data_IF_623845854804
#
_entry.id   IF_623845854804
#
_cell.length_a   1.000
_cell.length_b   1.000
_cell.length_c   1.000
_cell.angle_alpha   90.00
_cell.angle_beta   90.00
_cell.angle_gamma   90.00
#
_symmetry.space_group_name_H-M   'P 1'
#
loop_
_entity.id
_entity.type
_entity.pdbx_description
1 polymer ?
#
# COMPACT_ATOMS: atom_id res chain seq x y z
N UNK A 1 -9.17 6.50 8.35
CA UNK A 1 -9.23 6.46 10.28
C UNK A 1 -10.32 4.96 10.89
N UNK A 2 -10.29 4.36 11.10
CA UNK A 2 -10.65 2.95 11.68
C UNK A 2 -12.03 3.33 12.40
N UNK A 3 -12.98 2.53 12.30
CA UNK A 3 -13.67 2.46 12.91
C UNK A 3 -14.15 2.41 14.58
N UNK A 4 -12.56 1.95 14.79
CA UNK A 4 -12.54 1.93 16.09
C UNK A 4 -11.85 3.35 16.40
N UNK A 5 -11.20 3.80 16.01
CA UNK A 5 -10.60 5.65 16.24
C UNK A 5 -12.30 6.57 15.70
N UNK A 6 -13.01 6.10 15.07
CA UNK A 6 -14.24 6.87 15.10
C UNK A 6 -15.07 6.93 16.12
N UNK A 7 -15.34 5.60 16.81
CA UNK A 7 -15.89 5.18 17.87
C UNK A 7 -15.31 5.58 18.82
N UNK A 8 -14.06 6.02 19.41
CA UNK A 8 -13.11 6.02 20.53
C UNK A 8 -13.46 7.85 20.44
N UNK A 9 -13.40 8.28 19.20
CA UNK A 9 -14.03 9.67 19.59
C UNK A 9 -15.48 10.19 19.87
N UNK A 10 -16.70 9.48 19.46
CA UNK A 10 -17.60 9.58 19.72
C UNK A 10 -18.11 9.63 21.07
N UNK A 11 -17.18 8.11 22.18
CA UNK A 11 -17.62 8.34 23.19
C UNK A 11 -16.80 8.95 24.34
N UNK A 12 -15.84 9.82 23.78
CA UNK A 12 -14.42 10.11 24.33
C UNK A 12 -15.21 11.04 25.45
N UNK A 13 -16.17 11.83 25.37
CA UNK A 13 -16.71 12.18 26.36
C UNK A 13 -17.76 11.87 27.05
N UNK A 14 -17.90 10.88 27.81
CA UNK A 14 -18.64 9.71 28.11
C UNK A 14 -17.49 8.81 29.12
N UNK A 15 -16.41 8.81 28.64
CA UNK A 15 -15.64 7.95 29.02
C UNK A 15 -14.68 8.93 30.67
N UNK A 16 -14.28 7.95 31.58
CA UNK A 16 -14.06 8.60 32.60
C UNK A 16 -12.65 9.19 32.92
N UNK A 17 -12.26 10.13 33.88
CA UNK A 17 -11.20 10.65 33.12
C UNK A 17 -9.43 9.77 33.06
N UNK A 18 -9.87 8.47 33.61
CA UNK A 18 -8.42 7.40 33.30
C UNK A 18 -8.52 6.95 31.55
N UNK A 19 -9.89 6.55 31.39
CA UNK A 19 -9.95 5.93 30.24
C UNK A 19 -9.90 7.10 29.39
N UNK A 20 -10.16 8.60 29.10
CA UNK A 20 -9.80 9.67 28.39
C UNK A 20 -8.24 9.59 28.29
N UNK A 21 -7.68 8.90 29.25
CA UNK A 21 -6.14 9.10 28.90
C UNK A 21 -5.84 7.85 28.38
N UNK A 22 -6.17 7.30 28.11
CA UNK A 22 -6.48 5.87 27.72
C UNK A 22 -6.40 6.28 26.16
N UNK A 23 -7.55 6.70 25.54
CA UNK A 23 -8.29 6.95 24.60
C UNK A 23 -7.53 8.34 23.83
N UNK A 24 -6.86 9.05 24.19
CA UNK A 24 -6.07 10.37 24.01
C UNK A 24 -5.15 9.06 23.22
N UNK A 25 -4.35 8.78 24.14
CA UNK A 25 -2.69 7.90 24.05
C UNK A 25 -3.41 6.78 22.72
N UNK A 26 -4.26 6.22 22.68
CA UNK A 26 -4.77 5.55 21.65
C UNK A 26 -4.50 6.18 20.34
N UNK A 27 -5.27 7.21 20.15
CA UNK A 27 -5.62 8.07 19.22
C UNK A 27 -4.43 8.36 18.65
N UNK A 28 -3.20 8.82 19.63
CA UNK A 28 -2.01 9.35 19.43
C UNK A 28 -1.22 8.43 18.80
N UNK A 29 -0.88 7.19 18.91
CA UNK A 29 0.08 6.36 19.18
C UNK A 29 -0.42 4.56 18.48
N UNK A 30 -1.75 4.67 17.47
CA UNK A 30 -1.80 3.02 16.89
C UNK A 30 -0.89 2.20 16.44
N UNK A 31 0.04 2.87 16.45
CA UNK A 31 1.56 1.91 16.02
C UNK A 31 1.80 1.28 17.40
N UNK A 32 2.15 1.85 18.39
CA UNK A 32 2.70 0.85 19.80
C UNK A 32 1.74 0.58 20.21
N UNK A 33 0.65 0.84 20.10
CA UNK A 33 -1.15 0.53 20.79
C UNK A 33 -0.92 -1.06 19.80
N UNK A 34 -0.45 -1.53 18.45
CA UNK A 34 -0.41 -2.95 17.93
C UNK A 34 0.57 -3.43 18.45
N UNK A 35 1.39 -2.64 18.40
CA UNK A 35 3.00 -3.66 19.03
C UNK A 35 3.27 -4.10 20.17
N UNK A 36 2.86 -3.20 21.36
CA UNK A 36 3.30 -2.65 22.78
C UNK A 36 2.73 -4.10 23.19
N UNK A 37 2.92 -4.97 24.70
CA UNK A 37 2.29 -5.99 25.20
C UNK A 37 1.14 -4.75 26.60
N UNK A 38 0.32 -5.30 27.16
CA UNK A 38 -0.33 -4.36 27.84
C UNK A 38 0.71 -3.66 29.01
N UNK A 39 1.22 -3.81 29.61
CA UNK A 39 1.81 -3.50 30.53
C UNK A 39 2.79 -2.48 30.36
N UNK A 40 3.65 -2.05 28.91
CA UNK A 40 4.02 -1.50 28.03
C UNK A 40 3.30 0.16 27.46
N UNK A 41 1.95 -0.60 27.57
CA UNK A 41 0.88 0.56 27.24
C UNK A 41 0.39 0.88 28.58
N UNK A 42 0.36 0.29 29.38
CA UNK A 42 -0.08 1.07 30.68
C UNK A 42 0.92 1.94 31.22
N UNK A 43 2.62 1.56 31.13
CA UNK A 43 3.59 2.69 31.52
C UNK A 43 3.51 3.88 30.65
N UNK A 44 3.38 3.82 29.39
CA UNK A 44 3.59 4.67 28.42
C UNK A 44 2.52 6.06 28.44
N UNK A 45 1.10 5.12 28.81
CA UNK A 45 0.19 5.77 28.87
C UNK A 45 -0.04 6.78 30.60
N UNK A 46 0.64 6.26 31.13
CA UNK A 46 0.23 6.92 32.41
C UNK A 46 -0.80 6.06 33.43
N UNK A 47 -1.16 4.90 32.68
CA UNK A 47 -2.67 4.50 33.69
C UNK A 47 -1.99 2.92 34.00
N UNK A 48 -3.20 2.01 34.61
CA UNK A 48 -2.79 1.11 35.16
C UNK A 48 -3.28 0.29 33.69
N UNK A 49 -3.31 -1.28 34.10
CA UNK A 49 -3.78 -2.16 32.67
C UNK A 49 -4.75 -2.31 32.70
N UNK A 50 -5.75 -2.61 33.95
CA UNK A 50 -7.37 -2.41 34.23
C UNK A 50 -7.50 -1.27 33.66
N UNK A 51 -7.25 -0.33 33.56
CA UNK A 51 -7.76 0.62 32.77
C UNK A 51 -7.84 0.72 31.34
N UNK A 52 -6.99 0.28 30.89
CA UNK A 52 -7.00 -0.31 29.57
C UNK A 52 -8.02 -1.24 29.32
N UNK A 53 -8.04 -2.50 29.99
CA UNK A 53 -8.87 -3.50 29.76
C UNK A 53 -10.29 -2.64 29.58
N UNK A 54 -10.16 -1.98 30.71
CA UNK A 54 -11.91 -0.75 30.51
C UNK A 54 -12.16 -0.57 29.17
N UNK A 55 -11.28 0.71 29.03
CA UNK A 55 -11.70 1.04 27.95
C UNK A 55 -11.99 0.12 26.41
N UNK A 56 -11.28 -1.18 26.29
CA UNK A 56 -11.37 -1.84 25.29
C UNK A 56 -13.00 -2.09 25.65
N UNK A 57 -13.13 -2.47 26.69
CA UNK A 57 -14.73 -2.75 27.11
C UNK A 57 -15.98 -2.01 26.85
N UNK A 58 -15.44 -0.48 26.81
CA UNK A 58 -16.31 0.68 26.39
C UNK A 58 -16.39 0.72 25.19
N UNK A 59 -14.99 0.20 24.31
CA UNK A 59 -15.41 0.32 22.74
C UNK A 59 -16.26 -1.14 22.44
N UNK A 60 -16.28 -2.11 23.35
CA UNK A 60 -17.40 -3.36 23.04
C UNK A 60 -16.46 -4.35 23.06
N UNK A 61 -14.92 -4.32 23.14
CA UNK A 61 -14.42 -5.50 22.77
C UNK A 61 -14.08 -6.13 24.61
N UNK A 62 -13.88 -7.44 24.03
CA UNK A 62 -14.09 -8.82 25.45
C UNK A 62 -12.30 -7.98 26.06
N UNK A 63 -11.16 -7.36 24.94
CA UNK A 63 -10.02 -7.24 25.97
C UNK A 63 -9.38 -6.53 24.60
N UNK A 64 -7.83 -5.86 24.98
CA UNK A 64 -7.47 -5.39 24.20
C UNK A 64 -6.84 -6.60 23.26
N UNK A 65 -6.62 -7.74 23.52
CA UNK A 65 -6.11 -8.54 22.65
C UNK A 65 -7.21 -8.34 21.22
N UNK A 66 -8.49 -8.72 21.60
CA UNK A 66 -9.66 -8.60 20.51
C UNK A 66 -9.31 -7.32 20.10
N UNK A 67 -9.43 -6.23 20.59
CA UNK A 67 -9.30 -5.00 19.66
C UNK A 67 -8.30 -4.91 18.97
N UNK A 68 -6.98 -5.19 19.24
CA UNK A 68 -5.67 -5.33 18.22
C UNK A 68 -6.37 -6.01 17.41
N UNK A 69 -6.52 -7.40 17.01
CA UNK A 69 -6.99 -8.43 16.32
C UNK A 69 -7.85 -7.66 15.70
N UNK A 70 -9.52 -6.55 15.64
CA UNK A 70 -9.85 -5.92 15.24
C UNK A 70 -9.23 -4.67 14.44
N UNK A 71 -8.21 -3.76 14.92
CA UNK A 71 -7.62 -2.85 14.39
C UNK A 71 -6.31 -3.47 13.17
N UNK A 72 -6.37 -4.87 14.13
CA UNK A 72 -5.24 -5.30 12.70
C UNK A 72 -6.46 -5.70 11.29
N UNK A 73 -7.70 -5.95 11.45
CA UNK A 73 -8.62 -6.26 10.81
C UNK A 73 -8.90 -4.95 9.63
N UNK A 74 -9.16 -3.89 10.34
CA UNK A 74 -9.76 -2.13 9.61
C UNK A 74 -8.21 -1.94 8.96
N UNK A 75 -6.95 -1.77 9.87
CA UNK A 75 -6.15 -1.17 8.83
C UNK A 75 -5.30 -2.43 7.88
N UNK A 76 -5.77 -3.42 8.10
CA UNK A 76 -5.46 -4.29 7.06
C UNK A 76 -6.64 -3.79 5.41
N UNK A 77 -7.94 -3.85 5.75
CA UNK A 77 -8.57 -3.07 5.14
C UNK A 77 -8.37 -1.53 4.70
N UNK A 78 -8.20 -0.74 5.31
CA UNK A 78 -7.92 1.13 5.27
C UNK A 78 -6.42 0.84 4.53
N UNK A 79 -5.53 -0.02 4.43
CA UNK A 79 -4.31 -0.28 3.76
C UNK A 79 -4.20 -0.90 2.50
N UNK A 80 -5.54 -1.73 2.26
CA UNK A 80 -6.07 -2.46 0.60
C UNK A 80 -6.42 -1.12 0.13
N UNK A 81 -7.32 -0.34 0.77
CA UNK A 81 -8.07 1.07 0.30
C UNK A 81 -6.71 2.10 -0.53
N UNK A 82 -5.80 2.07 0.45
CA UNK A 82 -4.79 3.40 0.44
C UNK A 82 -3.49 3.21 -0.08
N UNK A 83 -3.09 1.66 -0.58
CA UNK A 83 -2.03 1.05 -0.78
C UNK A 83 -2.19 0.29 -2.06
N UNK A 84 -0.97 0.24 -3.20
CA UNK A 84 -0.68 -1.09 -3.93
C UNK A 84 -0.18 -1.83 -2.37
N UNK A 85 -0.39 -3.34 -2.40
CA UNK A 85 0.08 -4.42 -2.01
C UNK A 85 1.43 -4.58 -1.26
N UNK A 86 2.11 -4.65 -0.69
CA UNK A 86 3.42 -4.19 -0.21
C UNK A 86 3.42 -5.81 -0.01
N UNK A 87 4.65 -6.23 -0.35
CA UNK A 87 4.91 -7.41 -0.46
C UNK A 87 4.26 -8.72 1.04
N UNK A 88 4.07 -7.71 1.89
CA UNK A 88 3.82 -8.20 3.49
C UNK A 88 2.82 -9.22 3.64
N UNK A 89 1.64 -9.68 2.36
CA UNK A 89 0.90 -9.91 2.20
C UNK A 89 1.44 -11.71 1.84
N UNK A 90 2.67 -11.76 1.73
CA UNK A 90 3.70 -12.80 1.84
C UNK A 90 4.13 -13.47 3.23
N UNK A 91 3.68 -13.06 4.24
CA UNK A 91 4.69 -13.18 5.78
C UNK A 91 4.18 -14.74 5.36
N UNK A 92 5.45 -15.58 4.94
CA UNK A 92 5.21 -17.24 5.42
C UNK A 92 5.17 -17.53 6.73
N UNK A 93 5.67 -16.74 7.41
CA UNK A 93 5.70 -16.89 9.06
C UNK A 93 4.31 -17.17 9.61
N UNK A 94 3.14 -16.66 8.87
CA UNK A 94 1.84 -17.04 9.73
C UNK A 94 1.19 -18.31 8.96
N UNK A 95 2.21 -19.11 7.86
CA UNK A 95 1.35 -20.12 7.95
C UNK A 95 1.95 -21.26 8.27
N UNK A 96 1.16 -22.38 8.65
CA UNK A 96 1.69 -23.38 9.36
C UNK A 96 1.69 -24.50 8.83
N UNK A 97 1.40 -24.28 7.77
CA UNK A 97 1.04 -25.67 6.62
C UNK A 97 1.76 -25.19 4.88
N UNK A 98 2.01 -26.28 3.86
CA UNK A 98 1.80 -25.94 2.93
C UNK A 98 0.75 -25.80 2.19
N UNK A 99 -0.12 -25.83 2.18
CA UNK A 99 -1.72 -25.80 2.26
C UNK A 99 -1.58 -24.54 2.34
N UNK A 100 -1.84 -23.97 3.89
CA UNK A 100 -2.26 -22.52 4.25
C UNK A 100 -1.10 -21.92 3.34
N UNK A 101 0.28 -22.15 3.53
CA UNK A 101 0.59 -21.04 2.48
C UNK A 101 -0.10 -21.28 1.12
N UNK A 102 -0.11 -21.74 0.24
CA UNK A 102 -1.08 -21.89 -1.40
C UNK A 102 -2.69 -20.84 -0.77
N UNK A 103 -2.99 -21.51 -0.26
CA UNK A 103 -3.93 -20.88 0.27
C UNK A 103 -4.24 -19.12 0.32
N UNK A 104 -3.23 -18.85 0.83
CA UNK A 104 -2.38 -17.27 1.40
C UNK A 104 -2.05 -17.05 0.17
N UNK A 105 -1.50 -17.13 -1.03
CA UNK A 105 -1.29 -16.66 -2.13
C UNK A 105 -2.05 -16.56 -3.02
N UNK A 106 -2.76 -17.50 -2.98
CA UNK A 106 -4.49 -17.13 -3.72
C UNK A 106 -5.20 -16.27 -3.46
N UNK A 107 -5.68 -16.00 -2.26
CA UNK A 107 -6.20 -15.15 -1.50
C UNK A 107 -5.55 -13.72 -1.56
N UNK A 108 -4.64 -13.63 -1.43
CA UNK A 108 -3.93 -12.19 -1.41
C UNK A 108 -3.63 -11.96 -3.05
N UNK A 109 -3.93 -12.94 -3.87
CA UNK A 109 -3.54 -12.46 -5.03
C UNK A 109 -4.89 -11.84 -5.84
N UNK A 110 -5.86 -12.91 -5.32
CA UNK A 110 -7.55 -12.63 -5.48
C UNK A 110 -7.59 -11.04 -4.98
N UNK A 111 -7.54 -10.67 -3.90
CA UNK A 111 -7.60 -9.64 -3.23
C UNK A 111 -6.86 -8.23 -3.92
N UNK A 112 -5.79 -8.47 -4.07
CA UNK A 112 -5.01 -7.37 -5.14
C UNK A 112 -5.64 -7.38 -6.56
N UNK A 113 -6.37 -8.33 -6.93
CA UNK A 113 -6.71 -7.83 -8.62
C UNK A 113 -8.06 -7.07 -8.11
N UNK A 114 -8.67 -7.91 -7.06
CA UNK A 114 -10.23 -7.32 -7.06
C UNK A 114 -10.09 -5.64 -6.60
N UNK A 115 -9.01 -5.31 -5.91
CA UNK A 115 -8.94 -4.31 -4.58
C UNK A 115 -8.33 -3.16 -6.55
N UNK A 116 -7.41 -3.35 -7.07
CA UNK A 116 -6.89 -2.89 -8.48
C UNK A 116 -8.08 -2.73 -9.14
N UNK A 117 -9.37 -3.51 -9.68
CA UNK A 117 -10.16 -3.42 -10.30
C UNK A 117 -10.92 -2.11 -9.54
N UNK A 118 -11.31 -2.18 -8.35
CA UNK A 118 -12.02 -1.65 -7.48
C UNK A 118 -11.44 0.04 -7.84
N UNK A 119 -10.26 0.43 -7.71
CA UNK A 119 -10.06 1.86 -7.69
C UNK A 119 -9.63 2.33 -9.19
N UNK A 120 -9.66 1.24 -10.59
CA UNK A 120 -9.68 1.97 -11.53
C UNK A 120 -10.29 2.93 -11.91
N UNK A 121 -9.68 4.16 -12.85
CA UNK A 121 -10.47 5.06 -13.45
C UNK A 121 -10.43 5.01 -15.06
N UNK A 122 -11.80 4.34 -15.59
CA UNK A 122 -12.07 3.91 -16.88
C UNK A 122 -11.25 4.79 -18.19
N UNK A 123 -11.83 6.29 -17.39
CA UNK A 123 -11.87 7.38 -18.94
C UNK A 123 -10.36 7.57 -18.69
N UNK A 124 -9.31 7.17 -17.79
CA UNK A 124 -8.32 7.57 -17.81
C UNK A 124 -7.44 6.40 -18.50
N UNK A 125 -8.01 4.99 -18.32
CA UNK A 125 -7.23 3.95 -18.58
C UNK A 125 -7.72 4.14 -20.38
N UNK A 126 -8.41 4.66 -20.63
CA UNK A 126 -9.56 4.92 -22.23
C UNK A 126 -8.43 6.03 -22.88
N UNK A 127 -8.09 7.15 -21.98
CA UNK A 127 -6.74 8.10 -22.35
C UNK A 127 -5.45 7.74 -22.60
N UNK A 128 -5.13 6.81 -21.70
CA UNK A 128 -3.62 6.35 -21.53
C UNK A 128 -3.12 5.66 -22.76
N UNK A 129 -4.61 4.62 -22.84
CA UNK A 129 -4.42 3.50 -24.24
C UNK A 129 -4.30 5.07 -25.51
N UNK A 130 -5.24 5.73 -25.48
CA UNK A 130 -5.43 5.83 -26.81
C UNK A 130 -4.04 6.68 -27.12
N UNK A 131 -3.44 7.61 -26.27
CA UNK A 131 -1.73 8.13 -25.91
C UNK A 131 -0.71 7.13 -26.75
N UNK A 132 -1.00 5.88 -26.01
CA UNK A 132 0.14 4.66 -26.69
C UNK A 132 -0.17 4.25 -27.84
N UNK A 133 -1.15 4.01 -28.04
CA UNK A 133 -1.65 3.79 -29.71
C UNK A 133 -1.09 4.92 -30.58
N UNK A 134 -1.25 5.90 -30.28
CA UNK A 134 -0.68 6.79 -31.09
C UNK A 134 0.45 7.24 -30.86
N UNK A 135 1.54 6.66 -30.44
CA UNK A 135 3.10 7.35 -29.74
C UNK A 135 3.90 6.38 -30.59
N UNK A 136 4.82 7.13 -31.62
CA UNK A 136 6.06 7.08 -32.06
C UNK A 136 6.84 5.98 -31.67
N UNK A 137 6.95 5.75 -30.10
CA UNK A 137 7.81 4.90 -29.45
C UNK A 137 7.39 4.60 -27.62
N UNK A 138 7.31 3.97 -27.21
CA UNK A 138 6.61 3.98 -25.83
C UNK A 138 8.28 3.63 -25.41
N UNK A 139 8.67 4.14 -24.00
CA UNK A 139 9.17 4.09 -23.74
C UNK A 139 9.09 3.65 -21.89
N UNK A 140 9.86 2.51 -21.92
CA UNK A 140 9.14 1.73 -20.70
C UNK A 140 10.36 2.04 -19.12
N UNK A 141 9.68 2.00 -17.85
CA UNK A 141 10.97 2.31 -17.26
C UNK A 141 10.62 2.15 -15.74
N UNK A 142 11.96 1.17 -15.03
CA UNK A 142 11.57 0.80 -13.91
C UNK A 142 12.37 0.01 -13.51
N UNK A 143 12.92 0.00 -12.05
CA UNK A 143 14.29 -0.77 -11.28
C UNK A 143 13.52 -1.76 -10.79
N UNK A 144 14.64 -3.09 -10.25
CA UNK A 144 14.20 -4.22 -9.34
C UNK A 144 12.72 -5.19 -10.16
N UNK A 145 11.57 -5.11 -9.25
CA UNK A 145 10.54 -5.92 -9.38
C UNK A 145 9.61 -4.98 -10.42
N UNK A 146 9.51 -3.55 -10.25
CA UNK A 146 9.33 -2.47 -11.20
C UNK A 146 9.63 -2.82 -12.60
N UNK A 147 10.73 -2.99 -12.98
CA UNK A 147 11.12 -3.65 -14.22
C UNK A 147 10.08 -4.79 -15.09
N UNK A 148 10.59 -5.83 -13.61
CA UNK A 148 9.28 -7.09 -14.34
C UNK A 148 8.34 -6.28 -14.71
N UNK A 149 7.53 -5.94 -14.23
CA UNK A 149 6.16 -5.18 -14.47
C UNK A 149 6.50 -4.23 -15.92
N UNK A 150 7.24 -3.04 -16.13
CA UNK A 150 7.97 -2.51 -17.00
C UNK A 150 8.37 -3.83 -18.34
N UNK A 151 8.79 -4.54 -18.23
CA UNK A 151 9.27 -5.82 -19.16
C UNK A 151 7.69 -6.46 -19.67
N UNK A 152 6.72 -6.86 -18.58
CA UNK A 152 5.54 -7.76 -19.08
C UNK A 152 5.12 -6.82 -20.27
N UNK A 153 4.75 -5.79 -19.71
CA UNK A 153 4.09 -4.68 -20.57
C UNK A 153 4.78 -4.38 -22.13
N UNK A 154 6.81 -4.23 -21.74
CA UNK A 154 7.16 -4.41 -23.43
C UNK A 154 6.59 -5.55 -23.94
N UNK A 155 6.80 -6.93 -23.79
CA UNK A 155 6.18 -8.02 -24.39
C UNK A 155 4.56 -7.51 -24.73
N UNK A 156 3.99 -7.15 -24.41
CA UNK A 156 2.21 -6.93 -24.77
C UNK A 156 2.01 -6.12 -25.71
N UNK A 157 2.91 -4.74 -25.57
CA UNK A 157 2.95 -3.76 -26.82
C UNK A 157 3.41 -4.32 -28.01
N UNK A 158 4.58 -5.19 -27.73
CA UNK A 158 5.10 -5.73 -29.20
C UNK A 158 4.45 -6.68 -29.66
N UNK A 159 3.41 -7.56 -29.16
CA UNK A 159 2.49 -7.49 -29.62
C UNK A 159 1.46 -7.46 -30.53
N UNK A 160 1.13 -6.64 -30.25
CA UNK A 160 -0.36 -5.71 -30.90
C UNK A 160 0.46 -4.19 -31.55
N UNK A 161 1.93 -4.65 -32.30
CA UNK A 161 2.94 -3.96 -33.15
C UNK A 161 2.61 -2.63 -32.99
N UNK A 162 2.87 -2.23 -30.99
CA UNK A 162 3.50 -0.87 -31.11
C UNK A 162 4.77 -0.75 -30.46
N UNK A 163 5.64 0.15 -31.11
CA UNK A 163 6.97 0.54 -31.02
C UNK A 163 6.91 0.54 -29.74
N UNK A 164 8.10 0.11 -28.85
CA UNK A 164 8.45 0.31 -27.26
C UNK A 164 9.92 -0.10 -27.33
N UNK A 165 10.67 0.67 -26.31
CA UNK A 165 12.09 0.05 -25.53
C UNK A 165 11.64 0.24 -24.23
N UNK A 166 12.71 -0.66 -23.75
CA UNK A 166 12.59 -1.63 -22.69
C UNK A 166 14.22 -1.75 -21.93
N UNK A 167 14.69 -1.77 -20.83
CA UNK A 167 16.02 -1.86 -20.65
C UNK A 167 16.06 -1.92 -19.09
N UNK A 168 16.69 -2.71 -18.52
CA UNK A 168 16.76 -3.19 -17.00
C UNK A 168 17.89 -2.36 -16.17
N UNK A 169 19.23 -1.90 -17.42
CA UNK A 169 20.03 -1.25 -17.20
C UNK A 169 19.45 0.05 -16.85
N UNK A 170 19.85 0.79 -15.66
CA UNK A 170 19.91 2.18 -15.15
C UNK A 170 20.54 3.04 -16.31
N UNK A 171 21.54 3.02 -16.86
CA UNK A 171 22.30 3.65 -17.48
C UNK A 171 21.55 3.72 -18.86
N UNK A 172 21.26 2.73 -19.73
CA UNK A 172 20.44 2.79 -20.76
C UNK A 172 19.41 3.39 -20.65
N UNK A 173 18.60 2.91 -19.51
CA UNK A 173 16.98 3.99 -19.26
C UNK A 173 17.33 5.74 -19.56
N UNK A 174 18.47 5.69 -18.96
CA UNK A 174 18.82 7.16 -18.97
C UNK A 174 18.97 7.74 -20.25
N UNK A 175 19.73 7.01 -21.28
CA UNK A 175 20.28 6.81 -22.70
C UNK A 175 18.66 7.25 -23.37
N UNK A 176 17.92 6.14 -23.11
CA UNK A 176 16.52 6.47 -23.53
C UNK A 176 15.70 7.90 -23.15
N UNK A 177 16.11 8.12 -22.23
CA UNK A 177 15.31 9.88 -21.51
C UNK A 177 15.92 10.65 -22.84
N UNK A 178 17.36 10.37 -22.82
CA UNK A 178 17.91 11.47 -23.53
C UNK A 178 17.78 11.64 -24.80
N UNK A 179 17.32 10.57 -25.25
CA UNK A 179 16.67 10.47 -26.83
C UNK A 179 15.23 9.74 -27.19
N UNK A 180 14.49 10.56 -25.97
CA UNK A 180 12.77 11.04 -26.54
C UNK A 180 12.88 11.65 -27.32
N UNK A 181 12.02 12.10 -28.05
CA UNK A 181 11.43 12.56 -28.79
C UNK A 181 9.85 13.57 -29.06
N UNK A 182 9.27 14.81 -29.46
CA UNK A 182 7.98 14.77 -29.06
C UNK A 182 7.20 13.78 -30.07
N UNK A 183 6.24 13.41 -29.45
CA UNK A 183 5.38 12.41 -29.77
C UNK A 183 5.75 10.64 -28.97
N UNK A 184 7.03 10.69 -28.48
CA UNK A 184 7.08 9.73 -27.59
C UNK A 184 6.27 9.61 -26.53
N UNK A 185 5.72 8.55 -25.99
CA UNK A 185 5.39 8.22 -24.50
C UNK A 185 6.28 7.43 -23.63
N UNK A 186 6.23 7.72 -22.31
CA UNK A 186 7.19 7.57 -21.08
C UNK A 186 6.40 6.85 -20.21
N UNK A 187 6.55 5.61 -20.08
CA UNK A 187 5.83 5.31 -18.81
C UNK A 187 6.56 4.66 -17.69
N UNK A 188 6.67 5.17 -16.51
CA UNK A 188 7.04 4.60 -15.35
C UNK A 188 6.38 4.11 -14.29
N UNK A 189 7.18 2.70 -14.07
CA UNK A 189 6.71 2.00 -13.00
C UNK A 189 7.49 2.12 -11.65
N UNK A 190 6.91 2.36 -10.49
CA UNK A 190 7.61 2.49 -9.04
C UNK A 190 6.02 2.12 -8.07
N UNK A 191 6.46 0.77 -7.09
CA UNK A 191 5.66 0.42 -6.15
C UNK A 191 5.71 1.62 -5.28
N UNK A 192 6.64 2.20 -4.72
CA UNK A 192 6.79 3.42 -3.50
C UNK A 192 6.29 4.65 -4.42
N UNK A 193 6.34 4.78 -5.81
CA UNK A 193 6.47 6.24 -6.02
C UNK A 193 7.44 7.44 -5.59
N UNK A 194 8.51 6.51 -5.00
CA UNK A 194 9.56 7.37 -3.98
C UNK A 194 10.84 6.68 -4.46
N UNK A 195 11.35 5.49 -5.49
CA UNK A 195 12.28 5.55 -6.11
C UNK A 195 13.01 6.69 -6.48
N UNK A 196 14.24 7.12 -6.40
CA UNK A 196 15.01 8.32 -6.68
C UNK A 196 15.15 8.16 -8.01
N UNK A 197 16.29 7.11 -8.86
CA UNK A 197 16.09 6.78 -9.98
C UNK A 197 15.14 7.43 -11.14
N UNK A 198 14.02 6.45 -10.36
CA UNK A 198 12.60 6.77 -11.37
C UNK A 198 12.59 7.77 -11.30
N UNK A 199 12.23 9.25 -10.41
CA UNK A 199 11.70 10.16 -9.94
C UNK A 199 12.82 11.03 -10.97
N UNK A 200 14.07 10.97 -11.16
CA UNK A 200 15.34 11.37 -11.60
C UNK A 200 14.58 11.52 -13.34
N UNK A 201 14.78 9.98 -13.60
CA UNK A 201 13.98 9.64 -15.21
C UNK A 201 12.50 10.33 -15.08
N UNK A 202 11.98 10.63 -14.22
CA UNK A 202 10.80 11.03 -14.84
C UNK A 202 10.97 12.53 -14.66
N UNK A 203 11.48 13.22 -14.60
CA UNK A 203 12.11 14.55 -14.49
C UNK A 203 12.80 14.77 -15.42
N UNK A 204 13.55 14.46 -15.95
CA UNK A 204 14.18 14.33 -17.04
C UNK A 204 13.29 14.50 -18.07
N UNK A 205 12.11 13.42 -18.49
CA UNK A 205 11.38 13.42 -19.81
C UNK A 205 10.95 14.51 -19.33
N UNK A 206 10.26 15.29 -18.19
CA UNK A 206 9.32 16.37 -18.24
C UNK A 206 9.95 17.51 -18.31
N UNK A 207 11.69 17.63 -18.61
CA UNK A 207 12.10 18.79 -19.11
C UNK A 207 12.26 18.92 -20.51
N UNK A 208 11.68 17.45 -20.98
CA UNK A 208 12.43 17.64 -22.86
C UNK A 208 10.59 17.89 -23.45
#
# INVERSE_FOLDING_TARGET
MTDIEIKTRSIYDELSPAEQKVAWYFLQNLGSVFDDPIAVLAEKSGVSQVMWVRFCKSLGFSGLKDMKKNLFFQLSQQRAEASAPSMDFLDTRTYSSVEGIISGVEAGSLEAIRSTAQIQDTAKIETVAAKIAQADCVRLFGVGASGLVASDLYYKLLRVDVDAVFCTDLHVQLTYITGSKPGDVAIFFSNSGNTTEILELAQAARDR
#
